data_IF_943990405350
#
_entry.id   IF_943990405350
#
_cell.length_a   1.000
_cell.length_b   1.000
_cell.length_c   1.000
_cell.angle_alpha   90.00
_cell.angle_beta   90.00
_cell.angle_gamma   90.00
#
_symmetry.space_group_name_H-M   'P 1'
#
loop_
_entity.id
_entity.type
_entity.pdbx_description
1 polymer ?
#
# COMPACT_ATOMS: atom_id res chain seq x y z
N UNK A 1 1.48 17.91 15.82
CA UNK A 1 0.75 16.83 16.39
C UNK A 1 1.83 15.79 15.77
N UNK A 2 2.29 15.30 16.57
CA UNK A 2 3.21 13.73 16.03
C UNK A 2 2.14 12.83 15.09
N UNK A 3 2.82 12.41 13.96
CA UNK A 3 1.72 11.53 13.45
C UNK A 3 2.43 10.22 13.62
N UNK A 4 1.59 9.02 14.02
CA UNK A 4 2.16 7.83 14.64
C UNK A 4 1.59 7.01 13.14
N UNK A 5 3.22 6.66 12.22
CA UNK A 5 2.66 5.83 11.14
C UNK A 5 2.81 4.19 11.93
N UNK A 6 1.71 3.67 11.96
CA UNK A 6 1.56 2.02 12.48
C UNK A 6 1.76 1.37 11.04
N UNK A 7 3.04 0.21 10.82
CA UNK A 7 3.24 -0.63 9.87
C UNK A 7 3.17 -2.12 10.77
N UNK A 8 1.87 -2.72 10.23
CA UNK A 8 1.39 -4.18 10.58
C UNK A 8 2.28 -5.12 9.28
N UNK A 9 3.26 -5.82 10.03
CA UNK A 9 3.91 -6.90 9.21
C UNK A 9 3.31 -8.65 9.92
N UNK A 10 2.91 -9.26 9.38
CA UNK A 10 1.91 -10.56 9.67
C UNK A 10 3.10 -11.04 9.47
N UNK A 11 3.58 -11.58 10.59
CA UNK A 11 3.59 -13.49 11.18
C UNK A 11 2.51 -13.86 11.67
N UNK A 12 2.11 -14.95 11.96
CA UNK A 12 1.37 -15.60 12.85
C UNK A 12 2.16 -15.64 14.31
N UNK A 13 1.28 -15.17 15.59
CA UNK A 13 1.55 -15.31 16.85
C UNK A 13 1.85 -13.92 17.74
N UNK A 14 1.18 -13.89 18.31
CA UNK A 14 0.52 -12.79 19.46
C UNK A 14 1.73 -11.40 19.30
N UNK A 15 0.63 -10.34 19.00
CA UNK A 15 1.45 -9.12 18.22
C UNK A 15 1.45 -7.92 18.75
N UNK A 16 2.98 -8.16 18.77
CA UNK A 16 3.87 -7.00 19.60
C UNK A 16 4.00 -5.87 19.10
N UNK A 17 3.14 -4.66 19.20
CA UNK A 17 3.49 -3.63 18.33
C UNK A 17 5.29 -2.48 18.86
N UNK A 18 5.56 -2.55 17.82
CA UNK A 18 7.15 -1.99 18.44
C UNK A 18 6.86 -0.69 18.27
N UNK A 19 6.81 0.48 19.29
CA UNK A 19 6.70 1.68 19.15
C UNK A 19 8.73 2.26 18.51
N UNK A 20 8.74 2.45 17.09
CA UNK A 20 10.29 2.82 16.95
C UNK A 20 10.26 4.65 17.17
N UNK A 21 11.27 4.79 17.65
CA UNK A 21 11.57 6.51 18.11
C UNK A 21 12.06 6.60 16.65
N UNK A 22 12.38 8.00 16.80
CA UNK A 22 13.05 8.92 15.79
C UNK A 22 14.71 8.35 15.93
N UNK A 23 15.21 8.08 16.63
CA UNK A 23 16.44 8.11 17.31
C UNK A 23 17.06 6.40 16.56
N UNK A 24 15.95 5.80 16.41
CA UNK A 24 15.92 4.01 16.02
C UNK A 24 16.58 4.30 14.71
N UNK A 25 15.89 5.06 14.11
CA UNK A 25 15.52 5.51 12.33
C UNK A 25 17.51 6.14 12.44
N UNK A 26 17.62 6.68 13.13
CA UNK A 26 19.40 7.12 12.54
C UNK A 26 20.13 6.23 12.88
N UNK A 27 20.14 5.30 13.48
CA UNK A 27 21.40 3.92 13.52
C UNK A 27 21.12 3.41 12.24
N UNK A 28 20.19 3.17 11.86
CA UNK A 28 20.56 2.38 10.12
C UNK A 28 20.68 3.20 9.01
N UNK A 29 20.59 4.41 8.75
CA UNK A 29 20.79 5.33 7.82
C UNK A 29 22.22 5.71 7.41
N UNK A 30 23.05 4.75 6.79
CA UNK A 30 24.28 4.39 6.54
C UNK A 30 24.55 4.88 4.59
N UNK A 31 23.88 5.45 3.81
CA UNK A 31 23.54 5.44 2.59
C UNK A 31 22.93 6.15 2.18
N UNK A 32 23.12 6.91 1.12
CA UNK A 32 22.57 7.82 0.14
C UNK A 32 21.35 7.84 -0.81
N UNK A 33 21.37 6.14 -0.43
CA UNK A 33 20.64 5.55 -1.78
C UNK A 33 18.96 5.79 -1.84
N UNK A 34 18.10 6.29 -1.22
CA UNK A 34 16.88 7.35 -1.22
C UNK A 34 16.30 8.33 -1.20
N UNK A 35 17.71 8.97 -1.59
CA UNK A 35 16.94 10.38 -2.11
C UNK A 35 15.88 10.37 -3.44
N UNK A 36 14.83 11.20 -3.70
CA UNK A 36 13.87 11.40 -4.54
C UNK A 36 14.47 12.58 -5.03
N UNK A 37 14.10 12.50 -6.48
CA UNK A 37 14.74 13.17 -7.04
C UNK A 37 13.85 14.41 -7.66
N UNK A 38 13.92 15.74 -8.12
CA UNK A 38 13.07 16.71 -8.28
C UNK A 38 11.61 16.49 -9.14
N UNK A 39 11.56 15.82 -10.08
CA UNK A 39 10.65 15.14 -10.81
C UNK A 39 9.50 14.00 -9.48
N UNK A 40 10.31 13.51 -9.24
CA UNK A 40 9.85 12.06 -8.46
C UNK A 40 9.02 12.75 -6.97
N UNK A 41 9.86 14.07 -6.27
CA UNK A 41 8.76 15.20 -5.44
C UNK A 41 7.91 15.74 -5.67
N UNK A 42 8.28 16.50 -6.87
CA UNK A 42 6.94 17.46 -7.85
C UNK A 42 6.28 15.98 -7.95
N UNK A 43 5.90 15.19 -8.51
CA UNK A 43 4.83 14.10 -8.60
C UNK A 43 3.98 13.89 -7.33
N UNK A 44 4.52 13.90 -6.41
CA UNK A 44 3.77 13.42 -4.86
C UNK A 44 2.48 15.02 -4.57
N UNK A 45 2.71 15.66 -5.17
CA UNK A 45 1.90 16.98 -5.05
C UNK A 45 2.16 17.44 -3.12
N UNK A 46 2.81 17.65 -2.72
CA UNK A 46 3.41 17.68 -0.99
C UNK A 46 3.17 19.09 -1.07
N UNK A 47 2.10 19.53 0.09
CA UNK A 47 2.07 21.07 0.41
C UNK A 47 3.10 21.63 1.08
N UNK A 48 3.68 21.20 1.75
CA UNK A 48 5.07 21.70 2.67
C UNK A 48 6.48 20.65 2.07
N UNK A 49 7.21 21.24 1.42
CA UNK A 49 8.62 20.85 0.76
C UNK A 49 9.75 20.92 1.76
N UNK A 50 9.65 21.36 2.81
CA UNK A 50 10.85 21.51 4.00
C UNK A 50 10.58 20.77 5.20
N UNK A 51 9.37 20.17 5.33
CA UNK A 51 8.86 19.03 6.08
C UNK A 51 8.76 17.81 5.41
N UNK A 52 8.38 17.85 4.43
CA UNK A 52 8.58 16.56 3.74
C UNK A 52 10.01 16.00 3.58
N UNK A 53 10.94 17.00 3.67
CA UNK A 53 12.75 16.89 2.67
C UNK A 53 13.00 16.25 4.32
N UNK A 54 12.93 16.88 5.71
CA UNK A 54 13.47 16.52 6.90
C UNK A 54 12.91 14.52 7.15
N UNK A 55 12.16 14.67 6.95
CA UNK A 55 10.93 13.19 7.31
C UNK A 55 11.27 12.13 6.05
N UNK A 56 11.29 12.49 4.81
CA UNK A 56 11.67 11.89 3.94
C UNK A 56 12.94 11.15 3.89
N UNK A 57 14.45 11.71 4.76
CA UNK A 57 15.95 11.73 4.75
C UNK A 57 16.10 11.26 5.74
N UNK A 58 14.57 10.36 7.26
CA UNK A 58 14.60 9.90 8.26
C UNK A 58 14.13 8.33 8.36
N UNK A 59 12.86 8.53 8.30
CA UNK A 59 12.01 7.88 8.45
C UNK A 59 11.64 6.94 7.56
N UNK A 60 11.46 7.53 6.20
CA UNK A 60 10.90 6.82 5.06
C UNK A 60 11.96 5.45 4.70
N UNK A 61 13.37 6.07 4.61
CA UNK A 61 14.55 5.25 4.29
C UNK A 61 14.39 3.82 4.95
N UNK A 62 14.27 3.90 6.39
CA UNK A 62 13.86 3.14 7.51
C UNK A 62 13.14 1.66 7.47
N UNK A 63 11.90 2.60 7.26
CA UNK A 63 10.32 1.37 6.55
C UNK A 63 10.73 0.73 5.71
N UNK A 64 11.62 1.64 5.11
CA UNK A 64 11.83 0.70 3.63
C UNK A 64 12.71 -0.24 3.48
N UNK A 65 14.00 0.17 4.19
CA UNK A 65 14.81 -1.29 4.47
C UNK A 65 14.08 -2.26 5.31
N UNK A 66 13.10 -1.80 6.46
CA UNK A 66 12.20 -3.35 6.71
C UNK A 66 11.50 -3.77 5.63
N UNK A 67 10.83 -2.90 5.02
CA UNK A 67 10.10 -3.55 4.02
C UNK A 67 10.69 -4.59 3.55
N UNK A 68 11.87 -4.27 2.89
CA UNK A 68 12.97 -4.96 2.38
C UNK A 68 13.19 -6.37 2.72
N UNK A 69 14.18 -6.31 3.65
CA UNK A 69 14.13 -7.68 4.70
C UNK A 69 12.96 -8.36 4.51
N UNK A 70 11.56 -7.65 4.94
CA UNK A 70 10.48 -8.69 4.74
C UNK A 70 9.88 -9.03 3.35
N UNK A 71 10.08 -8.50 2.10
CA UNK A 71 9.71 -9.09 1.29
C UNK A 71 10.67 -9.93 0.39
N UNK A 72 12.23 -9.83 1.23
CA UNK A 72 13.43 -11.06 0.70
C UNK A 72 13.37 -12.20 1.15
N UNK A 73 12.87 -11.95 2.52
CA UNK A 73 12.12 -13.03 3.43
C UNK A 73 11.01 -13.78 3.06
N UNK A 74 9.93 -13.11 2.48
CA UNK A 74 8.94 -13.72 1.68
C UNK A 74 9.20 -14.65 0.34
N UNK A 75 10.19 -13.85 -0.49
CA UNK A 75 10.46 -14.48 -1.45
C UNK A 75 11.02 -15.65 -1.31
N UNK A 76 11.91 -15.39 -0.28
CA UNK A 76 12.83 -16.87 0.01
C UNK A 76 12.29 -18.05 0.31
N UNK A 77 10.96 -17.96 1.04
CA UNK A 77 9.88 -18.83 1.71
C UNK A 77 9.55 -19.21 0.63
N UNK A 78 8.65 -18.94 -0.10
CA UNK A 78 8.07 -18.80 -1.18
C UNK A 78 8.96 -19.93 -2.39
N UNK A 79 10.44 -19.70 -2.86
CA UNK A 79 11.23 -20.47 -3.36
C UNK A 79 11.40 -21.76 -2.72
N UNK A 80 11.69 -22.04 -1.68
CA UNK A 80 11.75 -23.21 -0.72
C UNK A 80 10.60 -23.65 -0.75
N UNK A 81 9.73 -23.32 -0.70
CA UNK A 81 8.20 -24.30 -1.04
C UNK A 81 7.62 -24.49 -2.13
N UNK A 82 8.57 -23.92 -3.23
CA UNK A 82 8.00 -24.16 -4.44
C UNK A 82 9.21 -25.30 -4.83
N UNK A 83 10.39 -25.65 -4.17
CA UNK A 83 11.37 -26.41 -4.60
C UNK A 83 10.81 -27.88 -3.85
N UNK A 84 10.16 -27.95 -2.73
CA UNK A 84 9.56 -28.75 -2.19
C UNK A 84 8.32 -29.62 -2.80
N UNK A 85 7.84 -28.42 -3.78
CA UNK A 85 6.80 -29.67 -4.41
C UNK A 85 6.74 -28.94 -5.97
N UNK A 86 6.77 -29.82 -6.47
CA UNK A 86 6.20 -29.53 -8.00
C UNK A 86 5.02 -28.63 -8.57
N UNK A 87 5.10 -27.73 -7.67
CA UNK A 87 3.77 -26.61 -8.14
C UNK A 87 4.06 -25.44 -8.80
N UNK A 88 3.33 -25.37 -10.12
CA UNK A 88 3.11 -24.37 -10.82
C UNK A 88 4.47 -23.33 -10.59
N UNK A 89 4.72 -22.91 -11.74
CA UNK A 89 5.87 -21.24 -11.42
C UNK A 89 4.81 -19.59 -11.10
N UNK A 90 3.69 -20.09 -9.93
CA UNK A 90 2.83 -18.90 -9.72
C UNK A 90 3.54 -18.05 -9.33
N UNK A 91 3.54 -16.93 -9.21
CA UNK A 91 4.51 -15.95 -8.26
C UNK A 91 2.92 -15.46 -7.53
N UNK A 92 3.52 -15.24 -5.80
CA UNK A 92 2.56 -14.89 -4.79
C UNK A 92 2.80 -13.12 -4.97
N UNK A 93 2.52 -12.67 -4.95
CA UNK A 93 2.64 -10.90 -4.80
C UNK A 93 2.82 -10.88 -3.30
N UNK A 94 3.95 -9.83 -2.82
CA UNK A 94 4.22 -9.57 -1.08
C UNK A 94 2.94 -8.31 -1.34
N UNK A 95 1.77 -8.24 -0.54
CA UNK A 95 1.01 -7.67 0.16
C UNK A 95 1.04 -6.68 1.10
N UNK A 96 1.52 -5.33 0.83
CA UNK A 96 1.64 -4.24 1.96
C UNK A 96 -0.02 -3.67 2.11
N UNK A 97 0.11 -3.46 3.43
CA UNK A 97 -1.25 -2.51 4.03
C UNK A 97 -1.23 -1.84 4.24
N UNK A 98 -1.92 -0.43 4.04
CA UNK A 98 -1.54 0.83 4.27
C UNK A 98 -2.90 1.76 5.23
N UNK A 99 -2.87 1.88 6.37
CA UNK A 99 -4.25 2.13 7.04
C UNK A 99 -3.63 3.10 8.21
N UNK A 100 -4.72 4.44 8.30
CA UNK A 100 -4.84 5.26 9.27
C UNK A 100 -6.19 6.30 9.06
N UNK A 101 -6.83 6.91 9.80
CA UNK A 101 -7.45 8.45 9.82
C UNK A 101 -7.20 8.87 8.83
N UNK A 102 -8.42 9.80 8.08
CA UNK A 102 -8.68 10.63 7.43
C UNK A 102 -7.74 11.76 7.33
N UNK A 103 -7.13 12.36 6.26
CA UNK A 103 -5.97 13.17 5.63
C UNK A 103 -4.42 12.93 6.93
N UNK A 104 -4.33 11.59 7.39
CA UNK A 104 -3.59 11.22 7.97
C UNK A 104 -2.00 11.11 6.84
N UNK A 105 -2.02 11.23 5.96
CA UNK A 105 -0.88 11.21 4.91
C UNK A 105 -0.81 10.03 4.24
N UNK A 106 -1.77 8.88 4.38
CA UNK A 106 -1.40 7.44 4.39
C UNK A 106 -1.39 7.68 2.27
N UNK A 107 -2.16 8.51 1.72
CA UNK A 107 -1.32 8.36 0.03
C UNK A 107 -0.43 9.03 -0.36
N UNK A 108 0.11 10.17 0.43
CA UNK A 108 1.58 10.52 0.34
C UNK A 108 2.50 9.15 0.60
N UNK A 109 2.41 8.95 1.72
CA UNK A 109 3.04 7.82 2.00
C UNK A 109 3.08 6.62 0.98
N UNK A 110 1.85 6.08 1.02
CA UNK A 110 1.90 5.06 -0.02
C UNK A 110 2.93 4.90 -1.12
N UNK A 111 2.63 6.42 -1.96
CA UNK A 111 2.99 7.21 -3.05
C UNK A 111 4.28 6.96 -2.59
N UNK A 112 4.94 7.61 -1.60
CA UNK A 112 6.72 7.57 -1.51
C UNK A 112 7.21 6.22 -1.42
N UNK A 113 6.19 5.10 -0.67
CA UNK A 113 6.85 3.85 -0.48
C UNK A 113 6.80 2.97 -1.82
N UNK A 114 5.95 3.32 -2.81
CA UNK A 114 6.10 2.60 -3.57
C UNK A 114 7.48 2.98 -4.95
N UNK A 115 7.56 4.30 -4.67
CA UNK A 115 9.11 4.83 -5.54
C UNK A 115 10.19 4.19 -5.12
N UNK A 116 10.48 3.91 -3.39
CA UNK A 116 11.70 3.67 -3.06
C UNK A 116 11.53 1.98 -3.26
N UNK A 117 10.78 1.26 -2.93
CA UNK A 117 10.87 0.17 -2.84
C UNK A 117 10.87 -0.25 -4.66
N UNK A 118 10.30 0.72 -5.55
CA UNK A 118 10.79 0.57 -7.05
C UNK A 118 12.15 1.03 -7.24
N UNK A 119 12.66 1.69 -6.72
CA UNK A 119 14.56 1.86 -6.93
C UNK A 119 15.18 0.92 -6.19
N UNK A 120 14.69 0.11 -4.81
CA UNK A 120 15.51 -0.77 -4.11
C UNK A 120 15.09 -2.29 -5.44
N UNK A 121 14.23 -2.69 -5.97
CA UNK A 121 14.19 -3.39 -6.28
C UNK A 121 14.03 -3.17 -7.41
N UNK A 122 15.04 -2.87 -8.42
CA UNK A 122 15.03 -3.06 -9.75
C UNK A 122 14.60 -4.27 -10.40
N UNK A 123 13.42 -3.77 -11.49
CA UNK A 123 12.72 -4.59 -12.29
C UNK A 123 11.30 -5.56 -11.41
N UNK A 124 11.55 -5.39 -10.03
CA UNK A 124 10.38 -6.04 -9.77
C UNK A 124 8.84 -5.02 -9.93
N UNK A 125 7.56 -6.01 -10.03
CA UNK A 125 6.53 -4.62 -10.26
C UNK A 125 5.80 -4.26 -8.97
N UNK A 126 5.93 -3.01 -8.66
CA UNK A 126 5.82 -2.56 -7.45
C UNK A 126 4.01 -2.09 -8.09
N UNK A 127 2.53 -2.23 -7.54
CA UNK A 127 1.49 -1.55 -7.82
C UNK A 127 1.01 -1.06 -6.57
N UNK A 128 0.12 -0.01 -6.89
CA UNK A 128 -0.57 0.93 -5.48
C UNK A 128 -2.02 0.86 -6.04
N UNK A 129 -2.76 0.80 -5.58
CA UNK A 129 -4.57 0.70 -5.32
C UNK A 129 -5.12 1.15 -4.12
N UNK A 130 -5.92 1.78 -4.37
CA UNK A 130 -6.44 2.58 -3.55
C UNK A 130 -7.97 1.83 -2.69
N UNK A 131 -8.57 1.42 -1.40
CA UNK A 131 -10.02 0.89 -1.02
C UNK A 131 -11.13 1.72 -1.61
N UNK A 132 -10.74 3.25 -1.91
CA UNK A 132 -11.84 3.75 -1.86
C UNK A 132 -12.35 3.92 -3.26
N UNK A 133 -12.00 3.17 -4.11
CA UNK A 133 -12.53 2.67 -5.73
C UNK A 133 -13.31 1.21 -5.46
N UNK A 134 -13.29 0.90 -4.15
CA UNK A 134 -14.47 0.27 -3.79
C UNK A 134 -15.31 0.25 -2.83
N UNK A 135 -15.65 2.02 -2.75
CA UNK A 135 -16.91 2.46 -2.14
C UNK A 135 -18.33 2.17 -3.40
N UNK A 136 -19.57 1.57 -2.78
CA UNK A 136 -20.48 1.84 -3.48
C UNK A 136 -20.77 3.41 -4.24
N UNK A 137 -20.90 3.19 -5.57
CA UNK A 137 -21.36 4.51 -6.05
C UNK A 137 -22.28 5.45 -5.48
N UNK A 138 -22.14 6.77 -5.71
CA UNK A 138 -23.36 7.62 -4.69
C UNK A 138 -24.45 7.24 -4.74
N UNK A 139 -24.72 7.04 -5.87
CA UNK A 139 -26.17 6.47 -6.31
C UNK A 139 -26.96 5.75 -5.45
N UNK A 140 -26.13 4.33 -5.34
CA UNK A 140 -26.32 3.48 -4.82
C UNK A 140 -26.41 3.47 -2.96
N UNK A 141 -25.49 4.42 -2.72
CA UNK A 141 -25.86 4.65 -1.40
C UNK A 141 -26.69 5.99 -0.78
N UNK A 142 -27.21 7.05 -1.99
CA UNK A 142 -28.22 7.20 -2.00
C UNK A 142 -29.52 6.70 -1.82
N UNK A 143 -29.52 5.52 -2.56
CA UNK A 143 -31.17 4.64 -2.69
C UNK A 143 -31.04 3.77 -1.29
N UNK A 144 -30.00 3.65 -0.64
CA UNK A 144 -29.99 2.77 0.70
C UNK A 144 -29.59 3.67 1.69
N UNK A 145 -29.65 4.74 1.73
CA UNK A 145 -29.53 5.44 2.76
C UNK A 145 -28.53 5.67 3.78
N UNK A 146 -27.27 5.14 3.00
CA UNK A 146 -25.68 4.65 3.25
C UNK A 146 -24.92 6.12 3.20
N UNK A 147 -25.52 7.39 2.54
CA UNK A 147 -24.45 8.76 2.31
C UNK A 147 -23.81 8.86 3.54
N UNK A 148 -24.35 8.81 4.71
CA UNK A 148 -23.85 9.71 5.96
C UNK A 148 -22.64 8.29 6.23
N UNK A 149 -23.00 7.11 5.83
CA UNK A 149 -22.09 5.99 5.80
C UNK A 149 -20.65 6.13 5.16
N UNK A 150 -20.85 6.99 4.29
CA UNK A 150 -19.66 7.10 3.13
C UNK A 150 -17.96 6.72 4.39
N UNK A 151 -17.06 6.18 3.80
CA UNK A 151 -16.38 5.95 4.26
C UNK A 151 -16.40 4.78 5.32
N UNK A 152 -17.19 4.77 6.20
CA UNK A 152 -17.34 3.36 7.17
C UNK A 152 -17.67 1.87 5.95
N UNK A 153 -17.46 1.08 6.94
CA UNK A 153 -17.21 -0.45 6.27
C UNK A 153 -18.37 -0.38 5.42
N UNK A 154 -19.58 -0.07 5.94
CA UNK A 154 -21.01 -0.27 5.30
C UNK A 154 -20.86 0.21 3.96
N UNK A 155 -20.52 0.66 3.44
CA UNK A 155 -20.19 1.61 2.16
C UNK A 155 -19.26 0.90 1.37
N UNK A 156 -18.68 0.17 1.83
CA UNK A 156 -17.59 -0.50 0.71
C UNK A 156 -18.42 -1.79 0.07
N UNK A 157 -18.03 -2.44 -1.52
CA UNK A 157 -18.28 -3.72 -1.58
C UNK A 157 -16.96 -4.49 -1.05
N UNK A 158 -17.28 -5.01 0.00
CA UNK A 158 -16.27 -5.45 0.67
C UNK A 158 -16.07 -7.25 -0.23
N UNK A 159 -17.11 -7.40 -0.58
CA UNK A 159 -17.16 -8.54 -1.41
C UNK A 159 -16.12 -8.41 -2.87
N UNK A 160 -16.28 -7.46 -3.39
CA UNK A 160 -15.25 -7.42 -4.89
C UNK A 160 -13.98 -6.68 -4.27
N UNK A 161 -13.63 -6.35 -2.96
CA UNK A 161 -12.00 -5.49 -2.64
C UNK A 161 -11.64 -7.57 -2.13
N UNK A 162 -12.19 -8.56 -1.33
CA UNK A 162 -11.70 -9.87 -0.68
C UNK A 162 -11.31 -10.39 -2.33
N UNK A 163 -12.64 -10.87 -3.27
CA UNK A 163 -12.21 -10.79 -4.74
C UNK A 163 -11.31 -10.52 -4.88
N UNK A 164 -10.82 -9.12 -5.07
CA UNK A 164 -9.74 -8.81 -5.57
C UNK A 164 -8.39 -9.06 -5.21
N UNK A 165 -8.30 -9.15 -3.59
CA UNK A 165 -7.35 -9.29 -3.10
C UNK A 165 -6.97 -10.58 -2.92
N UNK A 166 -8.19 -12.15 -2.94
CA UNK A 166 -7.87 -13.13 -3.52
C UNK A 166 -7.33 -13.43 -4.70
N UNK A 167 -7.49 -13.02 -5.69
CA UNK A 167 -7.18 -13.32 -7.22
C UNK A 167 -5.53 -12.65 -7.43
N UNK A 168 -5.12 -11.36 -6.63
CA UNK A 168 -4.35 -10.76 -6.42
C UNK A 168 -3.03 -12.00 -5.98
N UNK A 169 -3.44 -12.10 -4.76
CA UNK A 169 -3.08 -13.25 -3.84
C UNK A 169 -2.88 -14.68 -4.52
N UNK A 170 -3.37 -15.25 -5.57
CA UNK A 170 -3.40 -16.66 -6.30
C UNK A 170 -2.95 -16.17 -7.15
N UNK A 171 -1.94 -14.97 -7.27
CA UNK A 171 -1.15 -15.01 -8.89
C UNK A 171 -1.86 -15.08 -9.80
N UNK A 172 -2.96 -14.15 -9.94
CA UNK A 172 -3.83 -13.94 -11.31
C UNK A 172 -2.63 -13.18 -12.01
N UNK A 173 -2.95 -13.56 -13.62
CA UNK A 173 -2.03 -12.23 -14.15
C UNK A 173 -2.07 -10.65 -14.33
N UNK A 174 -3.43 -10.93 -14.82
CA UNK A 174 -4.58 -9.77 -14.54
C UNK A 174 -5.22 -9.59 -13.55
N UNK A 175 -5.52 -8.55 -13.18
CA UNK A 175 -6.64 -7.74 -12.13
C UNK A 175 -7.01 -6.75 -12.19
N UNK A 176 -8.13 -6.26 -11.91
CA UNK A 176 -8.48 -4.79 -12.16
C UNK A 176 -9.24 -4.15 -10.86
N UNK A 177 -9.15 -3.05 -10.02
CA UNK A 177 -9.63 -2.14 -9.04
C UNK A 177 -9.94 -1.00 -9.98
N UNK A 178 -11.56 -0.60 -9.16
CA UNK A 178 -12.30 -0.10 -9.96
C UNK A 178 -11.31 1.31 -9.27
N UNK A 179 -11.88 2.66 -10.08
CA UNK A 179 -11.16 4.04 -9.95
C UNK A 179 -12.46 4.92 -9.25
N UNK A 180 -11.44 5.82 -8.49
CA UNK A 180 -12.19 6.65 -7.76
C UNK A 180 -12.12 8.01 -7.80
N UNK A 181 -13.01 9.18 -8.38
CA UNK A 181 -12.55 10.49 -8.48
C UNK A 181 -12.61 11.43 -7.35
N UNK A 182 -11.72 11.99 -6.56
CA UNK A 182 -11.92 12.98 -5.78
C UNK A 182 -12.17 13.76 -6.25
N UNK A 183 -12.28 14.46 -7.40
CA UNK A 183 -12.90 15.44 -8.42
C UNK A 183 -14.74 15.60 -8.21
N UNK A 184 -14.83 14.14 -8.53
CA UNK A 184 -16.38 14.06 -8.78
C UNK A 184 -17.20 13.15 -7.35
N UNK A 185 -15.81 12.92 -6.12
CA UNK A 185 -16.38 12.46 -5.23
C UNK A 185 -16.74 11.34 -5.43
N UNK A 186 -16.89 10.16 -6.37
CA UNK A 186 -17.69 8.99 -6.59
C UNK A 186 -16.76 8.02 -7.61
N UNK A 187 -17.25 6.62 -7.84
CA UNK A 187 -16.68 5.69 -8.33
C UNK A 187 -16.80 6.55 -9.40
N UNK A 188 -15.65 5.92 -10.59
CA UNK A 188 -16.31 6.16 -11.62
C UNK A 188 -16.68 5.32 -12.35
N UNK A 189 -18.47 5.02 -12.99
CA UNK A 189 -18.81 4.05 -13.72
C UNK A 189 -17.65 3.38 -14.82
N UNK A 190 -17.64 1.60 -14.78
CA UNK A 190 -16.74 0.91 -15.78
C UNK A 190 -15.59 1.37 -15.81
N UNK A 191 -14.84 2.70 -15.36
CA UNK A 191 -13.45 2.71 -15.28
C UNK A 191 -12.77 1.64 -14.18
N UNK A 192 -11.51 1.36 -14.57
CA UNK A 192 -10.88 0.14 -13.86
C UNK A 192 -9.56 0.18 -14.12
N UNK A 193 -8.48 0.50 -12.65
CA UNK A 193 -7.10 0.11 -12.82
C UNK A 193 -6.53 -1.20 -13.28
N UNK A 194 -5.86 -1.48 -14.49
CA UNK A 194 -5.75 -3.12 -14.76
C UNK A 194 -4.27 -2.88 -13.77
N UNK A 195 -3.89 -4.12 -13.18
CA UNK A 195 -2.92 -4.47 -12.23
C UNK A 195 -2.54 -5.70 -12.96
N UNK A 196 -1.27 -5.57 -13.36
CA UNK A 196 -0.36 -6.68 -14.30
C UNK A 196 0.26 -7.72 -13.74
N UNK A 197 0.66 -8.75 -13.25
CA UNK A 197 1.12 -9.18 -12.61
C UNK A 197 2.25 -8.70 -11.34
N UNK A 198 1.63 -8.32 -10.59
CA UNK A 198 2.32 -7.35 -9.62
C UNK A 198 3.58 -8.12 -8.17
N UNK A 199 4.95 -7.74 -8.08
CA UNK A 199 5.28 -8.82 -7.56
C UNK A 199 5.02 -7.68 -5.72
N UNK A 200 5.21 -6.79 -5.87
CA UNK A 200 4.07 -5.80 -4.62
C UNK A 200 3.04 -5.11 -4.89
N UNK A 201 2.30 -5.67 -4.00
CA UNK A 201 0.95 -4.84 -3.94
C UNK A 201 0.88 -3.63 -2.72
N UNK A 202 0.80 -2.83 -2.76
CA UNK A 202 0.69 -2.03 -1.72
C UNK A 202 -1.45 -1.40 -1.66
N UNK A 203 -2.20 -1.95 -0.90
CA UNK A 203 -2.72 -1.73 -0.53
C UNK A 203 -3.41 -0.44 0.80
N UNK A 204 -4.06 0.93 0.04
CA UNK A 204 -4.02 1.98 1.05
C UNK A 204 -5.82 2.57 1.17
N UNK A 205 -6.31 2.30 2.48
CA UNK A 205 -7.47 3.13 2.58
C UNK A 205 -7.77 3.03 4.32
N UNK A 206 -8.61 3.33 4.38
CA UNK A 206 -9.37 3.33 6.22
C UNK A 206 -9.48 2.30 6.48
N UNK A 207 -10.18 1.11 5.84
CA UNK A 207 -10.71 -0.16 6.67
C UNK A 207 -9.48 -0.99 6.24
N UNK A 208 -8.19 -1.02 5.64
CA UNK A 208 -7.14 -1.90 5.01
C UNK A 208 -7.32 -3.32 6.25
N UNK A 209 -7.39 -2.57 7.39
CA UNK A 209 -7.22 -3.63 8.58
C UNK A 209 -8.14 -4.46 9.29
N UNK A 210 -9.47 -4.28 8.66
CA UNK A 210 -10.43 -3.91 9.64
C UNK A 210 -11.68 -5.67 9.40
#
# INVERSE_FOLDING_TARGET
KKQNVFIKIMPDLEEKFTKLKHEDCSLLNKKNFYQLNKKETNSLNVLNEKFFSETLDQAYPFIADLLCINIKNYNYLNLENKRSKEVDKKKFPFIIGVTGSVASGKSTFSKIIKLLLKKLFKGLNVELVTTDGFLYPNSFLEENNLMEKKGFPESYDIDSLLKFLSDVKLGKLKNFAPVYSHILYDVIPDEKFEIIDPDILIIEGINVLQ
#
